data_IF_980759771661
#
_entry.id   IF_980759771661
#
_cell.length_a   1.000
_cell.length_b   1.000
_cell.length_c   1.000
_cell.angle_alpha   90.00
_cell.angle_beta   90.00
_cell.angle_gamma   90.00
#
_symmetry.space_group_name_H-M   'P 1'
#
loop_
_entity.id
_entity.type
_entity.pdbx_description
1 polymer ?
#
# COMPACT_ATOMS: atom_id res chain seq x y z
N UNK A 1 36.22 24.52 81.59
CA UNK A 1 35.03 23.55 82.09
C UNK A 1 35.01 22.87 80.75
N UNK A 2 35.63 22.15 80.37
CA UNK A 2 35.52 20.52 80.39
C UNK A 2 34.31 19.95 80.15
N UNK A 3 34.08 18.99 79.11
CA UNK A 3 33.72 17.61 79.44
C UNK A 3 31.98 17.23 79.97
N UNK A 4 31.28 16.65 79.33
CA UNK A 4 31.83 15.35 77.96
C UNK A 4 30.14 15.00 77.92
N UNK A 5 30.08 14.83 76.28
CA UNK A 5 30.00 13.49 76.01
C UNK A 5 29.02 12.41 76.74
N UNK A 6 27.80 12.31 76.16
CA UNK A 6 27.20 10.86 76.49
C UNK A 6 27.22 10.34 74.82
N UNK A 7 27.64 9.44 74.66
CA UNK A 7 27.51 8.25 73.22
C UNK A 7 26.17 7.75 73.95
N UNK A 8 25.51 7.70 73.09
CA UNK A 8 24.62 6.40 72.98
C UNK A 8 25.02 5.61 71.78
N UNK A 9 25.50 4.46 71.33
CA UNK A 9 26.04 3.33 70.58
C UNK A 9 24.75 2.90 69.60
N UNK A 10 25.61 2.93 68.20
CA UNK A 10 25.51 2.30 67.05
C UNK A 10 24.64 0.41 67.21
N UNK A 11 24.60 -0.26 66.66
CA UNK A 11 24.84 -1.52 65.79
C UNK A 11 24.62 -0.96 64.25
N UNK A 12 25.02 -1.51 63.26
CA UNK A 12 24.97 -1.36 61.94
C UNK A 12 23.94 -2.74 61.70
N UNK A 13 23.27 -2.72 60.47
CA UNK A 13 22.47 -3.85 60.09
C UNK A 13 21.98 -3.12 58.61
N UNK A 14 22.65 -3.57 57.20
CA UNK A 14 21.55 -4.02 55.81
C UNK A 14 20.73 -3.36 55.46
N UNK A 15 21.07 -2.57 54.59
CA UNK A 15 20.66 -2.75 53.10
C UNK A 15 19.50 -3.00 52.66
N UNK A 16 18.84 -2.33 51.90
CA UNK A 16 17.84 -2.40 51.13
C UNK A 16 17.59 -1.20 50.14
N UNK A 17 18.10 -1.92 48.87
CA UNK A 17 17.56 -0.74 47.72
C UNK A 17 16.01 -0.27 47.85
N UNK A 18 15.61 0.83 47.47
CA UNK A 18 14.08 1.02 47.12
C UNK A 18 14.05 1.50 45.62
N UNK A 19 13.61 0.32 45.03
CA UNK A 19 13.41 0.30 43.53
C UNK A 19 12.26 1.56 42.81
N UNK A 20 13.26 2.90 42.41
CA UNK A 20 12.77 3.61 41.20
C UNK A 20 12.23 2.69 39.88
N UNK A 21 10.84 2.48 40.37
CA UNK A 21 10.08 1.39 38.40
C UNK A 21 10.60 3.14 37.61
N UNK A 22 11.15 3.19 37.10
CA UNK A 22 11.30 3.60 35.56
C UNK A 22 10.06 3.25 34.64
N UNK A 23 8.97 3.29 34.49
CA UNK A 23 7.88 2.73 32.93
C UNK A 23 8.75 3.16 31.99
N UNK A 24 9.80 2.80 31.69
CA UNK A 24 9.82 1.95 30.40
C UNK A 24 9.12 2.48 29.58
N UNK A 25 8.22 2.89 28.50
CA UNK A 25 7.55 2.64 27.73
C UNK A 25 8.92 2.17 26.84
N UNK A 26 8.17 0.90 26.08
CA UNK A 26 9.09 0.81 24.95
C UNK A 26 8.70 1.15 23.52
N UNK A 27 9.41 2.72 23.53
CA UNK A 27 9.78 3.60 22.47
C UNK A 27 9.69 1.98 21.68
N UNK A 28 9.30 1.67 20.41
CA UNK A 28 10.13 0.82 19.84
C UNK A 28 11.54 1.83 18.60
N UNK A 29 12.54 1.56 19.22
CA UNK A 29 13.60 2.23 18.41
C UNK A 29 14.28 1.33 16.84
N UNK A 30 13.39 1.79 15.89
CA UNK A 30 13.82 1.78 14.79
C UNK A 30 14.71 2.35 14.21
N UNK A 31 15.53 1.53 14.39
CA UNK A 31 16.88 2.10 13.11
C UNK A 31 17.59 0.57 12.62
N UNK A 32 16.91 0.86 11.31
CA UNK A 32 17.16 -0.20 10.19
C UNK A 32 16.13 0.54 8.51
N UNK A 33 16.89 1.40 8.10
CA UNK A 33 15.98 2.33 6.93
C UNK A 33 15.01 2.98 7.84
N UNK A 34 15.28 4.77 7.41
CA UNK A 34 14.88 5.84 8.04
C UNK A 34 13.07 5.78 7.45
N UNK A 35 12.78 4.96 6.30
CA UNK A 35 11.32 4.68 5.74
C UNK A 35 10.14 3.98 6.93
N UNK A 36 9.45 4.46 6.87
CA UNK A 36 8.20 3.38 7.91
C UNK A 36 7.61 3.31 7.19
N UNK A 37 7.18 1.83 6.81
CA UNK A 37 6.28 0.87 5.81
C UNK A 37 4.67 1.05 6.16
N UNK A 38 3.52 0.93 5.63
CA UNK A 38 2.54 0.95 6.09
C UNK A 38 1.61 -0.01 4.82
N UNK A 39 0.54 -0.87 5.52
CA UNK A 39 -0.17 -1.10 5.05
C UNK A 39 -1.30 -0.54 4.30
N UNK A 40 -1.49 -0.33 3.26
CA UNK A 40 -2.96 0.68 2.84
C UNK A 40 -3.87 -0.14 2.30
N UNK A 41 -4.73 0.12 3.04
CA UNK A 41 -6.28 -0.24 2.04
C UNK A 41 -7.19 0.13 1.61
N UNK A 42 -8.08 0.16 0.09
CA UNK A 42 -8.72 1.24 -0.10
C UNK A 42 -9.68 0.43 -0.58
N UNK A 43 -10.80 1.07 -0.90
CA UNK A 43 -12.24 0.49 -1.72
C UNK A 43 -13.04 2.03 -1.98
N UNK A 44 -13.02 1.94 -3.46
CA UNK A 44 -13.83 3.05 -4.08
C UNK A 44 -15.05 2.13 -4.93
N UNK A 45 -15.96 3.13 -4.06
CA UNK A 45 -17.25 2.70 -4.40
C UNK A 45 -18.55 3.60 -4.74
N UNK A 46 -19.24 3.80 -5.94
CA UNK A 46 -20.00 4.41 -6.73
C UNK A 46 -21.35 4.33 -5.93
N UNK A 47 -21.87 5.51 -5.66
CA UNK A 47 -23.23 5.83 -5.58
C UNK A 47 -24.49 6.14 -6.50
N UNK A 48 -24.74 4.78 -6.75
CA UNK A 48 -25.88 4.59 -8.05
C UNK A 48 -27.46 5.21 -7.69
N UNK A 49 -27.33 5.62 -6.66
CA UNK A 49 -28.97 6.83 -6.84
C UNK A 49 -28.05 8.05 -6.26
N UNK A 50 -27.06 8.31 -6.83
CA UNK A 50 -26.79 10.10 -6.58
C UNK A 50 -27.37 10.31 -7.68
N UNK A 51 -27.96 11.83 -7.13
CA UNK A 51 -27.79 13.14 -7.92
C UNK A 51 -26.69 14.07 -8.24
N UNK A 52 -25.98 13.60 -9.50
CA UNK A 52 -24.99 14.07 -10.01
C UNK A 52 -25.27 15.70 -10.96
N UNK A 53 -26.37 15.98 -10.62
CA UNK A 53 -26.82 17.20 -11.85
C UNK A 53 -27.13 18.18 -10.83
N UNK A 54 -27.46 17.80 -9.49
CA UNK A 54 -27.46 19.08 -8.32
C UNK A 54 -26.07 19.95 -8.42
N UNK A 55 -24.70 19.43 -8.16
CA UNK A 55 -23.64 19.87 -8.31
C UNK A 55 -22.59 20.32 -9.44
N UNK A 56 -22.96 21.82 -9.70
CA UNK A 56 -22.39 22.40 -10.89
C UNK A 56 -20.33 22.42 -10.73
N UNK A 57 -20.13 20.88 -10.96
CA UNK A 57 -18.74 21.24 -10.89
C UNK A 57 -18.15 21.63 -12.81
N UNK A 58 -17.02 22.12 -12.03
CA UNK A 58 -16.27 22.92 -13.46
C UNK A 58 -16.53 22.36 -14.78
N UNK A 59 -17.30 22.33 -15.28
CA UNK A 59 -17.28 21.60 -16.84
C UNK A 59 -15.89 21.39 -17.67
N UNK A 60 -15.00 22.55 -17.75
CA UNK A 60 -13.67 23.14 -18.40
C UNK A 60 -13.10 22.77 -17.38
N UNK A 61 -11.83 22.32 -17.79
CA UNK A 61 -10.17 22.36 -17.49
C UNK A 61 -9.82 21.90 -16.32
N UNK A 62 -10.69 20.97 -15.56
CA UNK A 62 -9.35 20.35 -14.42
C UNK A 62 -8.59 18.93 -14.65
N UNK A 63 -8.52 18.79 -16.15
CA UNK A 63 -7.73 17.90 -16.12
C UNK A 63 -6.63 17.21 -15.54
N UNK A 64 -6.52 16.92 -13.87
CA UNK A 64 -5.53 16.58 -13.22
C UNK A 64 -4.15 15.41 -14.74
N UNK A 65 -3.29 15.48 -15.28
CA UNK A 65 -2.32 14.01 -15.31
C UNK A 65 -2.20 13.64 -14.66
N UNK A 66 -2.51 12.28 -14.44
CA UNK A 66 -1.28 11.26 -13.59
C UNK A 66 0.06 12.00 -14.13
N UNK A 67 0.67 11.66 -12.91
CA UNK A 67 2.06 12.07 -12.84
C UNK A 67 3.38 10.86 -13.57
N UNK A 68 4.08 11.32 -13.97
CA UNK A 68 4.90 10.64 -14.80
C UNK A 68 5.97 9.78 -13.67
N UNK A 69 5.59 9.78 -13.11
CA UNK A 69 6.21 9.34 -11.28
C UNK A 69 5.00 8.04 -11.14
N UNK A 70 3.82 8.37 -11.81
CA UNK A 70 2.73 7.18 -11.04
C UNK A 70 3.41 5.63 -11.16
N UNK A 71 2.78 5.13 -10.60
CA UNK A 71 2.80 3.24 -10.39
C UNK A 71 1.25 2.99 -10.25
N UNK A 72 1.39 1.86 -11.26
CA UNK A 72 0.34 0.68 -11.24
C UNK A 72 0.44 -0.17 -10.10
N UNK A 73 -0.35 -0.63 -8.88
CA UNK A 73 -0.48 -2.05 -8.38
C UNK A 73 0.13 -2.77 -9.02
N UNK A 74 1.60 -3.25 -8.84
CA UNK A 74 1.88 -4.88 -9.88
C UNK A 74 0.59 -5.77 -8.74
N UNK A 75 0.28 -7.29 -9.37
CA UNK A 75 -0.28 -7.83 -9.46
C UNK A 75 0.01 -9.31 -9.41
N UNK A 76 0.27 -10.41 -8.68
CA UNK A 76 0.69 -11.54 -8.53
C UNK A 76 0.31 -12.60 -10.25
N UNK A 77 -0.77 -12.33 -10.38
CA UNK A 77 -0.96 -12.54 -11.52
C UNK A 77 -0.41 -12.09 -12.94
N UNK A 78 0.16 -10.91 -13.18
CA UNK A 78 0.87 -10.21 -13.79
C UNK A 78 2.14 -10.80 -13.68
N UNK A 79 2.56 -11.21 -12.80
CA UNK A 79 4.02 -11.65 -12.71
C UNK A 79 4.32 -13.03 -12.78
N UNK A 80 3.18 -13.94 -13.20
CA UNK A 80 3.21 -15.02 -13.07
C UNK A 80 2.65 -15.42 -14.63
N UNK A 81 2.51 -13.88 -15.41
CA UNK A 81 1.84 -14.36 -16.45
C UNK A 81 3.23 -14.02 -17.68
N UNK A 82 4.27 -14.22 -17.11
CA UNK A 82 5.14 -13.98 -17.92
C UNK A 82 5.56 -14.19 -19.68
N UNK A 83 5.68 -13.80 -20.28
CA UNK A 83 5.81 -13.79 -21.85
C UNK A 83 6.91 -14.67 -22.29
N UNK A 84 7.39 -15.51 -21.41
CA UNK A 84 8.76 -16.38 -21.39
C UNK A 84 8.36 -17.78 -21.40
N UNK A 85 6.82 -18.28 -21.23
CA UNK A 85 6.69 -19.48 -21.80
C UNK A 85 6.02 -19.43 -23.43
N UNK A 86 5.83 -18.74 -23.68
CA UNK A 86 5.62 -18.11 -24.79
C UNK A 86 7.05 -18.54 -26.11
N UNK A 87 8.46 -18.49 -25.19
CA UNK A 87 9.56 -18.66 -25.99
C UNK A 87 10.07 -19.53 -25.89
N UNK A 88 9.76 -20.46 -25.03
CA UNK A 88 9.63 -21.75 -24.60
C UNK A 88 9.00 -23.22 -25.27
N UNK A 89 7.94 -22.27 -26.59
CA UNK A 89 7.30 -22.75 -27.53
C UNK A 89 8.00 -23.41 -28.33
N UNK A 90 9.01 -22.15 -28.81
CA UNK A 90 9.79 -22.13 -30.18
C UNK A 90 10.79 -23.15 -30.23
N UNK A 91 11.00 -23.28 -29.19
CA UNK A 91 12.34 -24.56 -28.28
C UNK A 91 12.03 -26.05 -29.46
N UNK A 92 13.12 -26.18 -30.35
CA UNK A 92 13.27 -27.43 -31.42
C UNK A 92 13.02 -28.29 -30.02
N UNK A 93 12.11 -29.43 -30.19
CA UNK A 93 12.32 -30.39 -29.07
C UNK A 93 13.22 -31.81 -30.37
N UNK A 94 14.42 -31.19 -29.95
CA UNK A 94 15.19 -32.05 -30.66
C UNK A 94 15.54 -33.51 -29.73
N UNK A 95 14.92 -34.41 -30.23
CA UNK A 95 15.06 -35.65 -29.28
C UNK A 95 16.28 -35.64 -29.06
N UNK A 96 16.95 -36.14 -28.34
CA UNK A 96 18.24 -36.02 -27.47
C UNK A 96 18.71 -37.16 -28.32
N UNK A 97 19.13 -37.26 -29.41
CA UNK A 97 20.72 -38.02 -30.03
C UNK A 97 22.00 -37.27 -30.12
N UNK A 98 23.06 -36.92 -29.40
CA UNK A 98 23.97 -36.44 -29.59
C UNK A 98 24.44 -36.28 -28.37
N UNK A 99 25.62 -37.17 -28.36
CA UNK A 99 26.55 -37.23 -27.56
C UNK A 99 27.46 -35.38 -27.76
N UNK A 100 27.51 -34.98 -26.66
CA UNK A 100 28.48 -33.57 -26.10
C UNK A 100 27.56 -32.18 -26.88
N UNK A 101 26.59 -32.28 -27.38
CA UNK A 101 26.19 -30.77 -27.18
C UNK A 101 26.13 -29.77 -26.69
N UNK A 102 27.09 -29.09 -26.18
CA UNK A 102 27.42 -27.95 -25.52
C UNK A 102 26.31 -26.92 -25.53
N UNK A 103 25.05 -27.07 -25.07
CA UNK A 103 24.21 -25.60 -25.02
C UNK A 103 24.80 -24.53 -24.79
N UNK A 104 25.00 -23.64 -25.62
CA UNK A 104 25.19 -22.33 -25.36
C UNK A 104 24.32 -21.76 -24.57
N UNK A 105 24.52 -21.61 -23.41
CA UNK A 105 24.08 -21.08 -22.46
C UNK A 105 24.39 -19.46 -22.74
N UNK A 106 23.40 -18.66 -23.24
CA UNK A 106 23.46 -17.37 -23.80
C UNK A 106 23.52 -16.96 -22.32
N UNK A 107 24.27 -16.78 -22.04
CA UNK A 107 24.46 -15.51 -20.24
C UNK A 107 23.79 -14.33 -21.02
N UNK A 108 22.88 -14.20 -20.96
CA UNK A 108 22.16 -12.64 -20.86
C UNK A 108 22.32 -12.52 -19.55
N UNK A 109 22.82 -11.50 -19.91
CA UNK A 109 22.97 -10.44 -18.44
C UNK A 109 22.59 -10.30 -17.26
N UNK A 110 23.03 -10.67 -16.52
CA UNK A 110 22.44 -11.54 -15.11
C UNK A 110 21.93 -10.03 -14.27
N UNK A 111 21.80 -8.99 -15.24
CA UNK A 111 21.24 -7.85 -14.36
C UNK A 111 19.51 -7.94 -13.44
N UNK A 112 18.86 -8.48 -13.85
CA UNK A 112 17.71 -8.71 -13.43
C UNK A 112 17.71 -10.30 -13.15
N UNK A 113 18.39 -10.33 -12.19
CA UNK A 113 18.09 -11.94 -11.31
C UNK A 113 16.80 -12.43 -11.26
N UNK A 114 16.08 -13.02 -12.31
CA UNK A 114 14.41 -13.26 -11.83
C UNK A 114 14.32 -13.58 -10.54
N UNK A 115 13.57 -12.77 -9.77
CA UNK A 115 13.18 -12.92 -8.33
C UNK A 115 11.48 -13.31 -7.90
N UNK A 116 11.08 -14.59 -7.42
CA UNK A 116 9.88 -14.60 -7.57
C UNK A 116 9.49 -12.87 -5.98
N UNK A 117 8.59 -12.06 -6.33
CA UNK A 117 7.96 -11.56 -5.74
C UNK A 117 7.50 -11.51 -4.37
N UNK A 118 8.20 -10.65 -3.35
CA UNK A 118 8.17 -10.99 -1.69
C UNK A 118 6.96 -9.94 -1.38
N UNK A 119 5.89 -10.39 -1.38
CA UNK A 119 4.88 -9.73 -0.62
C UNK A 119 5.07 -9.09 0.25
N UNK A 120 5.87 -9.62 1.50
CA UNK A 120 6.36 -9.13 2.53
C UNK A 120 7.18 -7.77 2.97
N UNK A 121 7.75 -7.40 1.38
CA UNK A 121 9.22 -6.71 1.34
C UNK A 121 8.93 -5.97 0.25
N UNK A 122 8.33 -6.35 -0.86
CA UNK A 122 8.38 -5.70 -2.03
C UNK A 122 7.30 -4.45 -2.21
N UNK A 123 7.15 -3.15 -2.51
CA UNK A 123 6.24 -1.90 -2.60
C UNK A 123 5.47 -2.08 -3.59
N UNK A 124 4.15 -1.88 -3.48
CA UNK A 124 3.30 -1.43 -4.35
C UNK A 124 2.78 -2.66 -5.01
N UNK A 125 3.10 -4.11 -4.61
CA UNK A 125 2.32 -4.84 -4.66
C UNK A 125 1.17 -5.06 -4.39
N UNK A 126 -0.12 -5.73 -4.92
CA UNK A 126 -1.08 -5.71 -4.68
C UNK A 126 -1.10 -7.18 -3.46
N UNK A 127 -2.01 -7.30 -2.46
CA UNK A 127 -1.84 -8.22 -1.17
C UNK A 127 -2.79 -8.94 -1.68
N UNK A 128 -3.04 -10.24 -1.55
CA UNK A 128 -4.04 -11.49 -1.57
C UNK A 128 -5.44 -10.98 -0.99
N UNK A 129 -6.26 -11.77 -1.53
CA UNK A 129 -7.79 -11.30 -0.55
C UNK A 129 -7.64 -11.62 0.81
N UNK A 130 -6.77 -12.52 1.33
CA UNK A 130 -7.07 -13.02 2.30
C UNK A 130 -6.40 -12.08 3.35
N UNK A 131 -5.42 -11.11 3.11
CA UNK A 131 -4.89 -10.01 3.88
C UNK A 131 -5.67 -8.76 3.75
N UNK A 132 -7.36 -8.94 3.33
CA UNK A 132 -7.58 -7.49 3.40
C UNK A 132 -9.07 -7.71 4.10
N UNK A 133 -9.04 -6.70 4.77
CA UNK A 133 -9.88 -6.50 5.74
C UNK A 133 -11.17 -6.06 5.09
N UNK A 134 -11.15 -5.41 4.13
CA UNK A 134 -12.60 -4.56 3.32
C UNK A 134 -13.42 -6.04 3.37
N UNK A 135 -13.04 -6.98 3.03
CA UNK A 135 -14.50 -8.44 2.42
C UNK A 135 -15.63 -7.94 2.75
N UNK A 136 -15.88 -8.10 4.10
CA UNK A 136 -17.12 -7.65 4.84
C UNK A 136 -17.80 -6.58 4.07
N UNK A 137 -16.91 -5.53 4.17
CA UNK A 137 -17.71 -4.09 4.09
C UNK A 137 -18.32 -3.87 2.65
N UNK A 138 -17.42 -4.77 1.82
CA UNK A 138 -17.66 -4.35 0.39
C UNK A 138 -18.82 -5.61 0.07
N UNK A 139 -18.78 -7.00 0.62
CA UNK A 139 -20.10 -7.56 0.13
C UNK A 139 -21.50 -7.16 1.01
N UNK A 140 -21.13 -6.03 1.91
CA UNK A 140 -22.19 -5.00 2.38
C UNK A 140 -22.83 -4.32 1.42
N UNK A 141 -21.73 -3.42 0.96
CA UNK A 141 -22.11 -2.21 -0.28
C UNK A 141 -22.89 -2.94 -1.04
N UNK A 142 -22.00 -4.45 -2.01
CA UNK A 142 -22.80 -5.02 -2.88
C UNK A 142 -23.83 -5.52 -2.82
N UNK A 143 -24.43 -5.39 -1.76
CA UNK A 143 -25.97 -6.05 -1.58
C UNK A 143 -26.75 -4.90 -1.07
N UNK A 144 -26.12 -3.55 -0.92
CA UNK A 144 -26.85 -2.64 -0.62
C UNK A 144 -27.56 -1.83 -2.21
N UNK A 145 -28.66 -1.78 -2.61
CA UNK A 145 -28.71 -1.52 -4.19
C UNK A 145 -28.50 0.24 -4.58
N UNK A 146 -27.41 0.45 -3.82
CA UNK A 146 -27.28 2.06 -3.84
C UNK A 146 -25.49 1.95 -4.12
N UNK A 147 -25.76 0.81 -3.94
CA UNK A 147 -23.75 1.01 -4.06
C UNK A 147 -22.98 0.08 -5.07
N UNK A 148 -22.01 0.14 -5.76
CA UNK A 148 -21.44 -0.74 -6.37
C UNK A 148 -20.01 -0.16 -6.12
N UNK A 149 -19.36 -1.25 -5.91
CA UNK A 149 -17.55 -0.87 -5.52
C UNK A 149 -16.89 -1.26 -7.32
N UNK A 150 -16.35 -0.25 -7.21
CA UNK A 150 -15.44 0.08 -7.94
C UNK A 150 -14.21 -0.09 -8.67
N UNK A 151 -13.42 -0.39 -7.43
CA UNK A 151 -11.87 -0.87 -7.30
C UNK A 151 -11.78 -0.81 -5.63
N UNK A 152 -11.15 -2.42 -5.41
CA UNK A 152 -10.36 -2.56 -4.05
C UNK A 152 -9.38 -3.15 -4.04
N UNK A 153 -7.84 -2.42 -3.31
CA UNK A 153 -6.92 -3.21 -3.31
C UNK A 153 -6.12 -2.90 -2.09
N UNK A 154 -5.59 -3.78 -1.43
CA UNK A 154 -4.26 -3.87 -0.43
C UNK A 154 -3.16 -3.63 -1.05
N UNK A 155 -2.29 -3.06 -0.54
CA UNK A 155 -0.50 -3.22 -0.77
C UNK A 155 0.11 -2.51 0.18
N UNK A 156 1.70 -2.84 0.31
CA UNK A 156 2.07 -2.23 0.82
C UNK A 156 3.32 -0.91 0.66
N UNK A 157 3.80 -0.53 1.48
CA UNK A 157 4.55 1.15 0.50
C UNK A 157 5.18 1.46 1.60
N UNK A 158 6.66 2.05 1.31
CA UNK A 158 7.02 3.15 2.45
C UNK A 158 6.39 4.27 2.26
N UNK A 159 6.17 4.98 3.79
CA UNK A 159 5.51 6.35 3.63
C UNK A 159 6.46 7.08 3.25
N UNK A 160 6.56 8.17 2.32
CA UNK A 160 7.26 9.30 2.71
C UNK A 160 6.41 10.60 2.44
N UNK A 161 7.58 12.19 2.28
CA UNK A 161 6.81 13.60 2.23
C UNK A 161 6.26 13.81 1.43
N UNK A 162 5.01 14.43 0.91
CA UNK A 162 4.61 14.91 0.24
C UNK A 162 5.60 14.72 -1.54
N UNK A 163 6.52 15.14 -1.17
CA UNK A 163 8.01 16.09 -2.22
C UNK A 163 7.91 14.30 -2.96
N UNK A 164 8.35 13.08 -2.50
CA UNK A 164 8.95 11.80 -2.42
C UNK A 164 7.62 10.95 -2.65
N UNK A 165 6.25 11.19 -2.73
CA UNK A 165 5.62 10.37 -2.48
C UNK A 165 5.27 9.94 -4.11
N UNK A 166 4.98 8.40 -4.40
CA UNK A 166 4.82 7.82 -5.36
C UNK A 166 3.20 8.01 -5.55
N UNK A 167 2.35 8.54 -6.88
CA UNK A 167 1.12 7.84 -6.59
C UNK A 167 0.93 6.81 -7.68
N UNK A 168 -0.15 6.57 -7.04
CA UNK A 168 -1.03 5.13 -7.49
C UNK A 168 -2.09 5.05 -8.79
N UNK A 169 -1.62 4.28 -9.90
CA UNK A 169 -2.77 4.61 -10.63
C UNK A 169 -3.63 3.70 -10.21
N UNK A 170 -5.13 4.65 -10.82
CA UNK A 170 -6.25 3.80 -10.33
C UNK A 170 -7.17 3.51 -11.50
N UNK A 171 -7.57 2.50 -11.96
CA UNK A 171 -8.65 2.18 -12.52
C UNK A 171 -9.17 1.12 -12.62
N UNK A 172 -10.52 1.33 -12.11
CA UNK A 172 -11.35 0.66 -11.70
C UNK A 172 -13.01 0.84 -12.43
N UNK A 173 -14.10 0.25 -12.28
CA UNK A 173 -15.06 -0.22 -12.70
C UNK A 173 -15.08 -0.82 -13.89
N UNK A 174 -16.11 -0.32 -14.61
CA UNK A 174 -16.15 -1.19 -16.32
C UNK A 174 -14.98 -0.57 -17.29
N UNK A 175 -14.78 -1.16 -17.87
CA UNK A 175 -13.66 -0.62 -19.11
C UNK A 175 -14.80 -0.40 -20.23
N UNK A 176 -13.98 0.82 -21.13
CA UNK A 176 -14.76 0.77 -22.38
C UNK A 176 -13.55 1.00 -22.98
N UNK A 177 -13.94 0.80 -24.76
CA UNK A 177 -12.82 0.64 -25.12
C UNK A 177 -11.41 0.01 -24.85
N UNK A 178 -10.48 0.60 -25.34
CA UNK A 178 -8.87 -0.20 -25.54
C UNK A 178 -8.37 0.34 -23.59
N UNK A 179 -8.42 1.73 -23.09
CA UNK A 179 -7.83 2.22 -22.32
C UNK A 179 -8.88 3.32 -20.89
N UNK A 180 -10.15 3.23 -21.48
CA UNK A 180 -10.89 4.08 -20.60
C UNK A 180 -11.81 2.68 -19.53
N UNK A 181 -11.77 3.77 -18.16
CA UNK A 181 -12.67 3.02 -17.33
C UNK A 181 -13.30 3.72 -16.75
N UNK A 182 -14.41 3.24 -16.05
CA UNK A 182 -15.39 4.45 -15.05
C UNK A 182 -14.56 4.89 -14.14
N UNK A 183 -13.67 4.54 -13.61
CA UNK A 183 -13.03 5.03 -12.65
C UNK A 183 -11.36 5.15 -12.80
N UNK A 184 -10.77 6.27 -13.08
CA UNK A 184 -9.58 6.70 -13.44
C UNK A 184 -8.70 7.85 -12.92
N UNK A 185 -7.68 8.05 -12.38
CA UNK A 185 -6.75 8.45 -11.83
C UNK A 185 -5.47 7.87 -11.12
N UNK A 186 -5.48 9.40 -10.16
CA UNK A 186 -4.07 8.49 -9.23
C UNK A 186 -4.50 8.63 -7.67
N UNK A 187 -4.16 7.83 -6.62
CA UNK A 187 -4.16 8.21 -5.43
C UNK A 187 -2.27 8.78 -4.93
N UNK A 188 -2.28 9.27 -3.89
CA UNK A 188 -1.29 9.67 -3.49
C UNK A 188 -1.02 9.81 -1.88
N UNK A 189 -0.40 8.66 -1.45
CA UNK A 189 -0.60 8.76 0.30
C UNK A 189 1.02 9.57 0.43
N UNK A 190 0.67 9.93 1.93
CA UNK A 190 2.30 10.39 1.75
C UNK A 190 2.05 11.20 3.67
N UNK A 191 3.04 10.91 4.51
CA UNK A 191 3.05 12.11 5.66
C UNK A 191 2.92 13.65 5.80
N UNK A 192 2.14 13.94 6.86
CA UNK A 192 2.12 15.65 6.80
C UNK A 192 3.60 15.89 7.26
N UNK A 193 3.53 17.71 7.16
CA UNK A 193 4.96 17.97 7.88
C UNK A 193 5.57 17.55 8.54
N UNK A 194 5.07 17.05 9.59
CA UNK A 194 5.56 16.58 11.30
C UNK A 194 5.65 15.14 11.19
N UNK A 195 5.32 14.42 9.96
CA UNK A 195 5.53 12.87 10.26
C UNK A 195 4.11 12.47 11.03
N UNK A 196 3.14 12.73 11.46
CA UNK A 196 2.45 12.14 12.92
C UNK A 196 0.87 11.67 11.82
N UNK A 197 0.82 11.91 11.02
CA UNK A 197 -0.34 11.50 10.32
C UNK A 197 -0.21 11.25 8.64
N UNK A 198 -0.77 9.97 7.85
CA UNK A 198 -0.63 9.80 6.85
C UNK A 198 -1.72 10.55 5.93
N UNK A 199 -1.42 11.25 5.02
CA UNK A 199 -2.66 12.28 4.45
C UNK A 199 -2.28 11.29 2.95
N UNK A 200 -4.19 11.14 2.78
CA UNK A 200 -4.05 10.64 1.64
C UNK A 200 -5.07 11.74 0.61
N UNK A 201 -4.60 11.87 -0.79
CA UNK A 201 -4.96 12.99 -1.62
C UNK A 201 -5.25 11.64 -3.10
N UNK A 202 -6.78 12.36 -3.17
CA UNK A 202 -7.27 11.76 -4.37
C UNK A 202 -7.27 12.43 -5.50
N UNK A 203 -7.37 11.88 -6.48
CA UNK A 203 -7.11 13.08 -7.85
C UNK A 203 -7.83 11.64 -8.61
N UNK A 204 -8.99 11.82 -8.90
CA UNK A 204 -10.36 10.66 -9.76
C UNK A 204 -10.62 11.36 -10.86
N UNK A 205 -11.43 10.68 -11.55
CA UNK A 205 -12.37 10.98 -12.63
C UNK A 205 -13.52 9.86 -12.53
N UNK A 206 -14.37 10.06 -12.50
CA UNK A 206 -15.91 9.49 -12.27
C UNK A 206 -16.16 9.70 -14.06
N UNK A 207 -16.10 8.46 -14.87
CA UNK A 207 -16.22 8.41 -15.93
C UNK A 207 -17.75 8.14 -16.38
N UNK A 208 -18.57 8.57 -17.00
CA UNK A 208 -19.77 8.21 -18.00
C UNK A 208 -20.01 8.07 -18.81
N UNK A 209 -20.46 7.80 -19.77
CA UNK A 209 -20.18 6.84 -21.19
C UNK A 209 -21.53 6.50 -21.92
N UNK A 210 -21.91 6.84 -23.12
CA UNK A 210 -23.01 6.50 -23.97
C UNK A 210 -22.21 6.18 -24.89
N UNK A 211 -22.13 4.45 -25.09
CA UNK A 211 -21.43 3.08 -25.55
C UNK A 211 -20.12 4.25 -25.92
N UNK A 212 -19.06 3.98 -26.83
CA UNK A 212 -17.50 4.11 -26.49
C UNK A 212 -17.26 5.91 -26.12
N UNK A 213 -18.27 6.59 -25.69
CA UNK A 213 -18.07 8.01 -25.80
C UNK A 213 -18.30 8.35 -24.54
N UNK A 214 -16.95 9.06 -23.54
CA UNK A 214 -17.15 9.79 -22.61
C UNK A 214 -17.95 10.62 -22.71
N UNK A 215 -19.43 10.99 -22.33
CA UNK A 215 -20.30 11.69 -22.06
C UNK A 215 -19.90 13.07 -21.25
N UNK A 216 -19.96 12.53 -19.93
CA UNK A 216 -19.28 13.01 -18.88
C UNK A 216 -17.97 13.04 -17.68
N UNK A 217 -17.49 13.77 -17.16
CA UNK A 217 -16.42 13.48 -16.30
C UNK A 217 -16.56 14.00 -15.15
N UNK A 218 -16.69 13.58 -13.63
CA UNK A 218 -16.88 14.10 -12.83
C UNK A 218 -15.62 13.69 -11.84
N UNK A 219 -14.94 15.25 -11.55
CA UNK A 219 -14.12 15.30 -10.54
C UNK A 219 -14.26 14.44 -9.38
N UNK A 220 -13.63 13.98 -9.07
CA UNK A 220 -13.34 13.22 -7.37
C UNK A 220 -12.26 13.36 -6.48
N UNK A 221 -11.84 14.83 -6.40
CA UNK A 221 -10.99 14.95 -5.74
C UNK A 221 -10.73 15.22 -3.89
N UNK A 222 -9.92 15.26 -3.58
CA UNK A 222 -10.19 15.04 -2.07
C UNK A 222 -8.75 14.72 -1.25
N UNK A 223 -8.67 15.53 -0.66
CA UNK A 223 -7.16 15.70 0.99
C UNK A 223 -7.80 15.08 2.00
N UNK A 224 -7.22 14.39 2.76
CA UNK A 224 -7.60 14.06 3.77
C UNK A 224 -6.71 13.68 4.76
N UNK A 225 -6.44 14.37 5.88
CA UNK A 225 -5.31 13.69 7.24
C UNK A 225 -5.86 12.57 7.88
N UNK A 226 -5.40 11.07 7.92
CA UNK A 226 -5.36 9.68 8.24
C UNK A 226 -5.10 9.56 9.67
N UNK A 227 -5.19 9.07 10.73
CA UNK A 227 -4.52 8.73 11.78
C UNK A 227 -5.04 6.80 11.23
N UNK A 228 -3.52 6.41 11.40
CA UNK A 228 -3.44 4.80 11.47
C UNK A 228 -3.77 4.42 12.41
N UNK A 229 -4.48 3.16 11.55
CA UNK A 229 -5.65 1.60 12.80
C UNK A 229 -6.33 2.32 12.49
N UNK A 230 -7.36 3.60 12.16
CA UNK A 230 -8.50 4.06 12.06
C UNK A 230 -8.97 3.91 10.42
N UNK A 231 -9.96 3.50 10.48
CA UNK A 231 -11.06 3.42 9.52
C UNK A 231 -11.53 5.06 9.07
N UNK A 232 -11.25 5.58 7.58
CA UNK A 232 -11.51 6.67 7.24
C UNK A 232 -12.47 6.70 5.82
N UNK A 233 -14.03 7.11 6.46
CA UNK A 233 -14.97 7.43 4.75
C UNK A 233 -14.36 8.90 4.46
N UNK A 234 -14.20 9.03 3.49
CA UNK A 234 -14.25 10.06 2.31
C UNK A 234 -15.41 10.17 1.46
N UNK A 235 -16.21 11.23 2.07
CA UNK A 235 -17.25 11.48 1.00
C UNK A 235 -17.07 11.99 -0.12
N UNK A 236 -17.92 11.83 -1.37
CA UNK A 236 -18.23 12.61 -2.17
C UNK A 236 -19.68 12.27 -3.16
N UNK A 237 -19.91 13.18 -3.57
CA UNK A 237 -21.41 12.83 -4.32
C UNK A 237 -21.50 11.31 -5.36
N UNK A 238 -20.61 11.36 -6.31
CA UNK A 238 -20.62 10.20 -7.20
C UNK A 238 -19.34 9.13 -6.88
N UNK A 239 -18.59 9.37 -5.72
CA UNK A 239 -17.42 8.13 -5.61
C UNK A 239 -17.14 8.11 -4.00
N UNK A 240 -17.74 7.28 -3.14
CA UNK A 240 -17.22 7.25 -2.03
C UNK A 240 -15.89 6.26 -1.95
N UNK A 241 -15.04 7.03 -0.63
CA UNK A 241 -13.84 5.81 -0.75
C UNK A 241 -13.59 5.82 0.87
N UNK A 242 -13.32 4.40 1.03
CA UNK A 242 -13.49 3.74 2.29
C UNK A 242 -11.26 3.92 2.31
N UNK A 243 -10.68 4.34 3.51
CA UNK A 243 -9.25 3.49 3.59
C UNK A 243 -9.13 3.85 5.10
N UNK A 244 -7.78 2.48 4.83
CA UNK A 244 -6.88 2.30 6.32
C UNK A 244 -6.08 2.02 6.25
N UNK A 245 -4.98 2.67 7.36
CA UNK A 245 -3.46 2.31 6.75
C UNK A 245 -2.85 1.97 8.17
N UNK A 246 -1.85 0.82 8.32
CA UNK A 246 -1.58 0.54 9.47
C UNK A 246 -0.05 0.43 9.60
N UNK A 247 0.51 1.05 10.36
CA UNK A 247 1.98 0.58 10.18
C UNK A 247 2.43 -0.84 9.84
N UNK A 248 3.04 -1.24 9.01
CA UNK A 248 3.72 -2.60 8.73
C UNK A 248 5.12 -2.69 9.04
N UNK A 249 5.86 -3.49 9.46
CA UNK A 249 7.43 -4.10 10.31
C UNK A 249 7.55 -5.09 8.83
N UNK A 250 8.52 -4.80 8.13
CA UNK A 250 8.73 -5.46 6.98
C UNK A 250 10.11 -6.11 7.58
N UNK A 251 9.69 -7.90 7.34
CA UNK A 251 10.44 -8.95 8.20
C UNK A 251 11.50 -8.93 7.67
N UNK A 252 12.58 -9.23 8.29
CA UNK A 252 14.26 -9.49 7.77
C UNK A 252 14.41 -9.98 7.04
N UNK A 253 15.06 -10.32 5.87
CA UNK A 253 16.03 -11.26 4.66
C UNK A 253 16.07 -12.19 5.66
N UNK A 254 15.39 -13.19 5.09
CA UNK A 254 15.61 -15.00 5.02
C UNK A 254 17.22 -15.02 4.28
N UNK A 255 17.98 -15.01 5.12
CA UNK A 255 19.48 -15.42 4.44
C UNK A 255 19.22 -17.05 4.43
N UNK A 256 19.04 -17.59 3.38
CA UNK A 256 19.45 -19.12 3.15
C UNK A 256 20.67 -19.72 4.04
N UNK A 257 21.61 -18.87 4.53
CA UNK A 257 23.10 -19.52 5.01
C UNK A 257 22.36 -19.94 6.30
N UNK A 258 21.62 -20.08 7.13
CA UNK A 258 21.06 -20.34 8.27
C UNK A 258 20.09 -21.56 8.42
N UNK A 259 19.93 -21.99 7.24
CA UNK A 259 19.75 -23.08 7.18
C UNK A 259 20.31 -24.25 7.18
N UNK A 260 20.80 -24.93 8.92
CA UNK A 260 21.58 -26.43 9.06
C UNK A 260 19.94 -27.29 9.28
N UNK A 261 20.21 -28.12 7.76
CA UNK A 261 19.74 -29.04 7.52
C UNK A 261 20.50 -30.70 8.31
#
# INVERSE_FOLDING_TARGET
MSHALKLLRLPVIAMALLAVVLMASPSASFAQSGERWYQVEVTLFLHETGNFDEENWPQEEAYFTVPENALALSSMLDVLTLADWEQLADAPLALANSEGAEVPVQQRAADEAFRLPDLSRDAFLQLPAEQHDFRQTNQALERASGYRVLYHAAWRQPMTQASRATPIIINGGRQFGETAHELQGSLRLFFNRNETRVVLESALWFNQFAGENITRRIPVQSSRDMRSNEFHYLDHPAVGILVQVFPYEVPPAVSLANLQF
#
